data_IF_695528235727
#
_entry.id   IF_695528235727
#
_cell.length_a   1.000
_cell.length_b   1.000
_cell.length_c   1.000
_cell.angle_alpha   90.00
_cell.angle_beta   90.00
_cell.angle_gamma   90.00
#
_symmetry.space_group_name_H-M   'P 1'
#
loop_
_entity.id
_entity.type
_entity.pdbx_description
1 polymer ?
#
# COMPACT_ATOMS: atom_id res chain seq x y z
N UNK A 1 15.54 43.35 11.34
CA UNK A 1 15.67 41.77 11.37
C UNK A 1 14.69 40.81 9.93
N UNK A 2 15.46 39.98 9.54
CA UNK A 2 14.90 39.57 7.74
C UNK A 2 13.87 38.89 8.20
N UNK A 3 12.77 38.63 7.74
CA UNK A 3 11.41 37.66 7.80
C UNK A 3 12.26 36.45 7.31
N UNK A 4 12.67 35.49 7.57
CA UNK A 4 12.64 34.65 6.91
C UNK A 4 11.48 34.00 6.40
N UNK A 5 10.87 33.64 5.42
CA UNK A 5 9.89 33.25 4.47
C UNK A 5 10.32 31.74 5.16
N UNK A 6 9.24 31.12 6.02
CA UNK A 6 9.49 29.61 6.02
C UNK A 6 9.64 28.66 4.27
N UNK A 7 10.48 29.01 4.10
CA UNK A 7 11.00 27.82 2.85
C UNK A 7 10.48 26.56 2.95
N UNK A 8 9.68 26.23 1.92
CA UNK A 8 9.26 24.41 2.29
C UNK A 8 10.11 24.01 1.90
N UNK A 9 9.97 22.76 3.22
CA UNK A 9 10.99 21.97 3.32
C UNK A 9 11.16 21.04 1.39
N UNK A 10 12.23 20.30 1.34
CA UNK A 10 12.72 19.65 0.47
C UNK A 10 11.70 18.31 0.58
N UNK A 11 11.84 17.86 1.23
CA UNK A 11 11.05 16.65 1.95
C UNK A 11 9.31 16.93 2.03
N UNK A 12 8.63 17.42 1.70
CA UNK A 12 7.70 17.94 1.72
C UNK A 12 7.35 17.93 -0.01
N UNK A 13 8.46 18.42 -0.56
CA UNK A 13 8.27 18.72 -2.09
C UNK A 13 8.05 17.43 -2.69
N UNK A 14 9.28 16.42 -2.01
CA UNK A 14 9.44 14.83 -2.42
C UNK A 14 8.34 14.48 -2.21
N UNK A 15 7.62 14.83 -0.90
CA UNK A 15 6.31 13.77 -0.61
C UNK A 15 5.11 14.43 -1.48
N UNK A 16 4.91 15.30 -1.82
CA UNK A 16 4.13 16.08 -3.11
C UNK A 16 3.50 15.48 -4.32
N UNK A 17 5.29 15.26 -4.60
CA UNK A 17 5.62 14.50 -5.87
C UNK A 17 4.96 12.93 -5.74
N UNK A 18 5.24 12.30 -4.56
CA UNK A 18 4.50 11.13 -4.47
C UNK A 18 3.03 11.08 -4.46
N UNK A 19 2.90 11.87 -3.82
CA UNK A 19 0.99 12.31 -3.94
C UNK A 19 0.39 11.78 -5.00
N UNK A 20 1.01 12.77 -6.24
CA UNK A 20 0.68 13.27 -7.19
C UNK A 20 1.13 11.83 -8.12
N UNK A 21 2.01 11.12 -7.59
CA UNK A 21 2.43 9.52 -8.30
C UNK A 21 1.24 8.81 -8.06
N UNK A 22 0.29 8.48 -6.95
CA UNK A 22 -0.28 7.73 -6.38
C UNK A 22 -1.60 8.19 -6.81
N UNK A 23 -1.67 9.47 -6.79
CA UNK A 23 -2.72 10.09 -7.58
C UNK A 23 -3.29 9.57 -9.09
N UNK A 24 -2.00 9.73 -9.94
CA UNK A 24 -1.90 9.46 -10.84
C UNK A 24 -2.04 7.83 -11.27
N UNK A 25 -1.22 7.54 -10.79
CA UNK A 25 -1.62 5.72 -11.14
C UNK A 25 -2.49 5.05 -10.66
N UNK A 26 -3.32 5.64 -9.91
CA UNK A 26 -4.89 5.20 -9.47
C UNK A 26 -5.68 5.18 -10.74
N UNK A 27 -5.93 6.53 -11.65
CA UNK A 27 -6.50 7.19 -12.49
C UNK A 27 -5.93 6.17 -13.80
N UNK A 28 -4.82 6.06 -13.82
CA UNK A 28 -4.30 4.99 -15.16
C UNK A 28 -4.64 3.39 -14.54
N UNK A 29 -4.55 3.17 -13.56
CA UNK A 29 -5.13 2.16 -13.45
C UNK A 29 -6.59 1.78 -13.72
N UNK A 30 -7.52 2.85 -13.20
CA UNK A 30 -9.58 2.74 -13.07
C UNK A 30 -9.66 3.27 -14.17
N UNK A 31 -8.82 3.97 -15.17
CA UNK A 31 -9.71 4.22 -16.32
C UNK A 31 -10.31 3.00 -17.55
N UNK A 32 -9.53 2.11 -17.79
CA UNK A 32 -9.65 1.39 -18.26
C UNK A 32 -11.38 0.18 -18.19
N UNK A 33 -12.03 0.56 -16.68
CA UNK A 33 -13.10 -0.40 -16.74
C UNK A 33 -14.21 0.87 -17.28
N UNK A 34 -13.60 1.96 -17.22
CA UNK A 34 -14.52 3.21 -17.43
C UNK A 34 -14.57 3.53 -19.05
N UNK A 35 -13.93 2.99 -19.68
CA UNK A 35 -13.66 3.60 -21.21
C UNK A 35 -14.12 1.69 -22.09
N UNK A 36 -14.25 0.60 -20.90
CA UNK A 36 -14.46 -0.84 -21.54
C UNK A 36 -15.76 -0.91 -22.13
N UNK A 37 -16.78 -0.58 -21.90
CA UNK A 37 -18.00 -0.59 -23.06
C UNK A 37 -17.81 -0.44 -24.15
N UNK A 38 -17.25 0.86 -24.36
CA UNK A 38 -16.73 1.72 -25.61
C UNK A 38 -15.59 0.97 -26.72
N UNK A 39 -14.60 0.62 -25.87
CA UNK A 39 -13.30 -0.44 -26.49
C UNK A 39 -14.27 -1.59 -27.12
N UNK A 40 -15.26 -2.43 -26.15
CA UNK A 40 -15.49 -3.66 -26.28
C UNK A 40 -16.56 -3.13 -27.43
N UNK A 41 -17.43 -2.09 -27.79
CA UNK A 41 -18.56 -2.11 -28.66
C UNK A 41 -17.50 -1.44 -29.99
N UNK A 42 -16.10 -0.93 -30.13
CA UNK A 42 -15.93 -0.37 -31.41
C UNK A 42 -14.54 -1.28 -31.94
N UNK A 43 -14.10 -2.13 -31.36
CA UNK A 43 -13.49 -3.11 -31.37
C UNK A 43 -13.74 -4.45 -31.53
N UNK A 44 -15.27 -4.55 -31.25
CA UNK A 44 -15.71 -5.75 -31.38
C UNK A 44 -15.64 -6.79 -30.84
N UNK A 45 -14.85 -6.56 -29.49
CA UNK A 45 -14.72 -7.31 -28.45
C UNK A 45 -15.91 -8.85 -28.05
N UNK A 46 -15.18 -9.58 -27.61
CA UNK A 46 -16.24 -10.41 -27.02
C UNK A 46 -16.04 -10.15 -25.24
N UNK A 47 -17.35 -10.06 -24.49
CA UNK A 47 -16.76 -10.14 -23.07
C UNK A 47 -15.73 -10.99 -22.38
N UNK A 48 -15.37 -12.01 -23.24
CA UNK A 48 -14.17 -12.84 -22.29
C UNK A 48 -12.85 -11.88 -22.94
N UNK A 49 -13.08 -11.95 -24.21
CA UNK A 49 -11.96 -10.94 -24.28
C UNK A 49 -11.56 -9.73 -23.64
N UNK A 50 -12.65 -8.78 -23.48
CA UNK A 50 -12.75 -7.63 -22.71
C UNK A 50 -11.98 -8.05 -20.95
N UNK A 51 -12.62 -9.32 -20.60
CA UNK A 51 -11.83 -9.58 -18.96
C UNK A 51 -10.65 -9.96 -19.13
N UNK A 52 -10.22 -10.78 -20.19
CA UNK A 52 -8.54 -10.78 -20.51
C UNK A 52 -7.74 -9.51 -20.07
N UNK A 53 -8.33 -8.73 -21.13
CA UNK A 53 -7.61 -7.09 -20.69
C UNK A 53 -7.53 -6.75 -19.64
N UNK A 54 -9.02 -6.86 -19.04
CA UNK A 54 -8.71 -6.18 -17.29
C UNK A 54 -8.05 -7.07 -17.08
N UNK A 55 -7.87 -8.19 -16.67
CA UNK A 55 -6.89 -9.37 -15.26
C UNK A 55 -5.48 -8.92 -16.23
N UNK A 56 -5.12 -8.78 -17.35
CA UNK A 56 -3.77 -8.64 -17.60
C UNK A 56 -2.80 -8.04 -16.95
N UNK A 57 -3.52 -6.83 -16.20
CA UNK A 57 -2.38 -6.11 -15.30
C UNK A 57 -1.83 -6.66 -13.77
N UNK A 58 -2.86 -8.07 -13.59
CA UNK A 58 -3.12 -8.12 -12.13
C UNK A 58 -1.78 -8.87 -11.94
N UNK A 59 -1.59 -10.10 -12.74
CA UNK A 59 -0.41 -11.09 -12.98
C UNK A 59 1.17 -9.99 -12.56
N UNK A 60 1.79 -9.47 -13.34
CA UNK A 60 2.42 -9.03 -13.39
C UNK A 60 3.02 -7.80 -12.22
N UNK A 61 1.55 -6.91 -11.81
CA UNK A 61 1.69 -6.08 -10.91
C UNK A 61 2.06 -6.67 -9.70
N UNK A 62 1.64 -8.32 -9.28
CA UNK A 62 1.49 -9.27 -7.99
C UNK A 62 3.72 -9.47 -7.71
N UNK A 63 3.85 -9.55 -8.89
CA UNK A 63 5.22 -10.01 -9.16
C UNK A 63 6.32 -9.60 -8.94
N UNK A 64 5.71 -8.46 -9.43
CA UNK A 64 6.56 -6.47 -9.44
C UNK A 64 6.81 -6.18 -8.21
N UNK A 65 5.47 -6.33 -7.12
CA UNK A 65 5.28 -5.81 -5.59
C UNK A 65 6.69 -6.59 -4.82
N UNK A 66 7.36 -7.15 -4.97
CA UNK A 66 8.91 -8.13 -4.60
C UNK A 66 9.76 -7.42 -5.06
N UNK A 67 9.57 -8.18 -6.46
CA UNK A 67 10.74 -7.38 -7.41
C UNK A 67 11.56 -5.92 -7.56
N UNK A 68 10.34 -5.26 -7.78
CA UNK A 68 10.13 -3.71 -7.57
C UNK A 68 11.12 -3.10 -6.41
N UNK A 69 10.69 -3.87 -5.04
CA UNK A 69 11.41 -3.56 -3.97
C UNK A 69 12.73 -4.43 -3.99
N UNK A 70 12.76 -4.74 -3.96
CA UNK A 70 14.09 -5.70 -4.40
C UNK A 70 14.93 -4.57 -5.41
N UNK A 71 14.77 -4.42 -6.48
CA UNK A 71 15.67 -3.39 -7.13
C UNK A 71 15.52 -2.43 -6.67
N UNK A 72 14.46 -1.56 -6.20
CA UNK A 72 14.95 -0.59 -5.49
C UNK A 72 15.70 -0.23 -4.18
N UNK A 73 15.75 -1.36 -3.27
CA UNK A 73 16.87 -1.54 -2.75
C UNK A 73 18.39 -1.76 -3.23
N UNK A 74 18.66 -2.29 -4.40
CA UNK A 74 20.24 -2.31 -4.71
C UNK A 74 20.13 -1.46 -5.54
N UNK A 75 19.03 -1.27 -6.57
CA UNK A 75 19.62 0.24 -7.37
C UNK A 75 19.27 1.45 -7.11
N UNK A 76 18.41 1.45 -5.78
CA UNK A 76 18.18 2.94 -5.54
C UNK A 76 16.61 4.15 -5.98
N UNK A 77 15.70 4.20 -4.99
CA UNK A 77 14.76 4.44 -5.44
C UNK A 77 14.41 5.63 -7.09
N UNK A 78 15.11 6.41 -7.02
CA UNK A 78 15.35 6.86 -7.95
C UNK A 78 15.45 6.57 -9.63
N UNK A 79 16.41 5.46 -9.79
CA UNK A 79 16.68 5.08 -10.65
C UNK A 79 15.04 3.98 -11.20
N UNK A 80 15.07 3.39 -10.47
CA UNK A 80 14.02 2.18 -10.41
C UNK A 80 12.46 2.88 -10.45
N UNK A 81 11.89 3.86 -9.88
CA UNK A 81 11.11 4.24 -9.94
C UNK A 81 10.67 5.24 -11.65
N UNK A 82 11.60 5.52 -11.97
CA UNK A 82 11.76 6.31 -13.00
C UNK A 82 11.69 4.90 -14.14
N UNK A 83 12.67 3.86 -14.06
CA UNK A 83 12.51 3.51 -15.06
C UNK A 83 10.69 2.24 -15.41
N UNK A 84 10.04 2.09 -14.07
CA UNK A 84 9.16 1.61 -14.08
C UNK A 84 7.64 3.07 -14.01
N UNK A 85 8.22 3.85 -13.96
CA UNK A 85 7.07 5.29 -14.60
C UNK A 85 7.25 5.47 -16.01
N UNK A 86 8.33 5.11 -16.65
CA UNK A 86 8.11 5.22 -18.31
C UNK A 86 7.52 4.32 -18.54
N UNK A 87 7.85 3.02 -18.19
CA UNK A 87 7.15 1.82 -18.61
C UNK A 87 5.49 1.97 -18.82
N UNK A 88 5.01 2.26 -17.25
CA UNK A 88 3.49 2.26 -17.17
C UNK A 88 3.14 3.47 -17.77
N UNK A 89 3.66 4.43 -17.79
CA UNK A 89 3.20 5.92 -18.94
C UNK A 89 3.41 5.69 -20.48
N UNK A 90 4.03 4.97 -20.44
CA UNK A 90 4.21 4.86 -21.79
C UNK A 90 3.38 3.56 -22.73
N UNK A 91 3.11 2.74 -21.65
CA UNK A 91 1.77 1.66 -22.02
C UNK A 91 0.81 2.21 -21.69
N UNK A 92 0.31 3.43 -21.15
CA UNK A 92 -0.88 4.02 -20.84
C UNK A 92 -1.43 4.51 -22.28
N UNK A 93 -0.78 5.50 -22.70
CA UNK A 93 -0.09 6.40 -23.79
C UNK A 93 -0.67 5.39 -25.12
N UNK A 94 0.44 4.65 -25.14
CA UNK A 94 0.16 3.25 -26.35
C UNK A 94 -1.22 2.31 -26.21
N UNK A 95 -1.95 2.57 -25.18
CA UNK A 95 -3.16 2.31 -25.60
C UNK A 95 -4.28 2.67 -25.98
N UNK A 96 -3.99 4.37 -26.09
CA UNK A 96 -4.55 5.24 -26.90
C UNK A 96 -4.35 4.82 -28.79
N UNK A 97 -3.66 4.23 -28.98
CA UNK A 97 -3.24 3.32 -30.23
C UNK A 97 -3.55 2.11 -30.47
N UNK A 98 -4.06 1.44 -29.51
CA UNK A 98 -4.34 -0.02 -29.58
C UNK A 98 -5.36 -0.26 -30.55
N UNK A 99 -5.20 -1.48 -31.30
CA UNK A 99 -5.84 -1.63 -33.20
C UNK A 99 -6.59 -3.27 -32.24
N UNK A 100 -6.20 -4.08 -31.54
CA UNK A 100 -6.10 -5.63 -31.42
C UNK A 100 -5.98 -5.91 -29.89
N UNK A 101 -6.95 -7.19 -29.80
CA UNK A 101 -7.25 -7.57 -28.10
C UNK A 101 -5.61 -7.53 -27.38
N UNK A 102 -4.65 -8.47 -28.44
CA UNK A 102 -3.46 -9.03 -27.89
C UNK A 102 -2.77 -7.89 -27.84
N UNK A 103 -2.86 -6.54 -28.54
CA UNK A 103 -2.07 -5.43 -28.26
C UNK A 103 -2.65 -4.77 -26.99
N UNK A 104 -4.05 -4.57 -26.34
CA UNK A 104 -4.50 -4.30 -25.12
C UNK A 104 -3.62 -4.91 -23.91
N UNK A 105 -4.08 -6.79 -24.20
CA UNK A 105 -3.23 -7.22 -23.18
C UNK A 105 -2.27 -7.25 -22.67
N UNK A 106 -1.46 -6.85 -23.85
CA UNK A 106 0.18 -6.61 -23.87
C UNK A 106 0.61 -5.41 -23.19
N UNK A 107 -0.65 -4.27 -23.43
CA UNK A 107 0.08 -2.82 -23.20
C UNK A 107 -0.35 -3.14 -21.48
N UNK A 108 -1.88 -3.62 -21.42
CA UNK A 108 -2.34 -4.22 -19.60
C UNK A 108 -1.07 -4.80 -19.19
N UNK A 109 -0.32 -5.65 -19.61
CA UNK A 109 0.97 -6.49 -18.64
C UNK A 109 2.02 -5.61 -18.93
N UNK A 110 2.30 -4.75 -19.70
CA UNK A 110 3.53 -3.94 -19.25
C UNK A 110 3.11 -2.75 -18.06
N UNK A 111 1.79 -2.24 -18.13
CA UNK A 111 1.20 -1.13 -17.15
C UNK A 111 1.22 -1.93 -15.76
N UNK A 112 1.08 -3.34 -15.55
CA UNK A 112 1.26 -3.79 -14.17
C UNK A 112 3.08 -3.87 -14.06
N UNK A 113 3.49 -4.38 -14.79
CA UNK A 113 5.07 -4.65 -14.49
C UNK A 113 5.59 -3.34 -14.21
N UNK A 114 5.24 -2.02 -14.34
CA UNK A 114 5.28 -0.72 -14.07
C UNK A 114 5.41 -0.13 -12.75
N UNK A 115 3.39 -0.69 -12.60
CA UNK A 115 2.96 -0.28 -11.49
C UNK A 115 3.61 -1.24 -10.34
N UNK A 116 3.71 -2.03 -10.32
CA UNK A 116 4.13 -3.26 -9.52
C UNK A 116 4.67 -3.35 -8.89
N UNK A 117 5.99 -2.43 -8.93
CA UNK A 117 7.61 -1.91 -8.16
C UNK A 117 7.24 -0.72 -7.67
N UNK A 118 5.86 0.33 -8.06
CA UNK A 118 6.38 1.69 -7.94
C UNK A 118 5.83 2.37 -6.38
N UNK A 119 5.19 0.82 -5.65
CA UNK A 119 4.75 1.54 -4.16
C UNK A 119 5.74 0.91 -3.34
N UNK A 120 6.06 -0.10 -3.66
CA UNK A 120 7.48 -0.35 -2.65
C UNK A 120 8.48 0.49 -2.75
N UNK A 121 8.90 0.64 -4.10
CA UNK A 121 9.90 1.96 -4.28
C UNK A 121 9.71 3.00 -3.70
N UNK A 122 8.68 3.77 -3.53
CA UNK A 122 8.29 4.92 -2.71
C UNK A 122 8.23 4.56 -1.54
N UNK A 123 7.84 3.37 -0.94
CA UNK A 123 8.30 3.41 0.59
C UNK A 123 10.01 2.66 0.98
N UNK A 124 10.57 2.60 -0.02
CA UNK A 124 11.81 2.35 0.22
C UNK A 124 12.31 4.14 0.04
N UNK A 125 12.00 4.96 -1.18
CA UNK A 125 12.32 6.34 -0.82
C UNK A 125 11.78 7.21 0.42
N UNK A 126 10.76 6.64 1.16
CA UNK A 126 10.38 7.52 2.33
C UNK A 126 11.24 7.18 3.42
N UNK A 127 12.37 5.95 3.16
CA UNK A 127 13.49 5.64 4.29
C UNK A 127 14.22 6.80 4.49
N UNK A 128 14.59 7.45 3.23
CA UNK A 128 15.73 8.50 3.12
C UNK A 128 15.31 10.15 2.89
N UNK A 129 14.06 10.12 2.93
CA UNK A 129 13.17 11.41 2.98
C UNK A 129 12.54 11.75 4.38
N UNK A 130 11.65 10.96 4.96
CA UNK A 130 10.82 11.06 6.14
C UNK A 130 11.72 10.21 7.64
N UNK A 131 11.17 11.52 8.23
CA UNK A 131 12.15 11.09 9.89
C UNK A 131 10.93 9.82 10.46
N UNK A 132 11.34 8.79 11.31
CA UNK A 132 10.44 7.84 11.76
C UNK A 132 9.25 8.53 12.11
N UNK A 133 9.27 9.62 13.07
CA UNK A 133 7.95 9.93 13.65
C UNK A 133 7.00 10.75 12.56
N UNK A 134 7.77 10.82 11.12
CA UNK A 134 6.38 11.33 10.13
C UNK A 134 6.17 10.28 8.59
N UNK A 135 7.21 8.95 9.30
CA UNK A 135 6.52 8.01 7.71
C UNK A 135 5.20 7.70 7.97
N UNK A 136 4.58 7.48 8.89
CA UNK A 136 2.75 6.85 9.11
C UNK A 136 1.93 7.97 8.30
N UNK A 137 2.14 9.69 8.51
CA UNK A 137 1.69 10.30 7.70
C UNK A 137 1.64 10.66 6.32
N UNK A 138 3.44 9.97 6.03
CA UNK A 138 3.51 10.40 4.46
C UNK A 138 2.87 8.98 3.81
N UNK A 139 2.85 7.86 4.19
CA UNK A 139 1.95 6.73 3.84
C UNK A 139 0.62 7.32 3.82
N UNK A 140 0.03 7.70 4.74
CA UNK A 140 -1.55 8.03 4.96
C UNK A 140 -1.93 8.87 3.79
N UNK A 141 -1.08 10.14 3.72
CA UNK A 141 -1.56 10.72 2.61
C UNK A 141 -1.55 10.65 1.05
N UNK A 142 -0.03 9.54 1.14
CA UNK A 142 0.35 9.31 -0.22
C UNK A 142 -1.02 8.26 -0.70
N UNK A 143 -1.60 7.38 -0.05
CA UNK A 143 -2.81 6.31 -0.20
C UNK A 143 -4.12 7.02 -0.30
N UNK A 144 -4.00 8.24 1.03
CA UNK A 144 -5.20 9.13 0.49
C UNK A 144 -5.42 9.41 -0.95
N UNK A 145 -4.37 9.98 -1.51
CA UNK A 145 -4.45 10.79 -2.74
C UNK A 145 -4.81 9.37 -3.87
N UNK A 146 -4.06 8.12 -3.72
CA UNK A 146 -4.42 7.03 -4.64
C UNK A 146 -6.42 6.66 -4.64
N UNK A 147 -6.84 6.51 -3.39
CA UNK A 147 -8.10 6.71 -2.90
C UNK A 147 -9.06 7.95 -3.90
N UNK A 148 -8.47 9.39 -3.74
CA UNK A 148 -8.92 10.48 -4.71
C UNK A 148 -8.77 10.00 -5.63
N UNK A 149 -7.62 9.87 -6.56
CA UNK A 149 -7.25 9.27 -7.96
C UNK A 149 -8.68 8.25 -8.37
N UNK A 150 -8.60 6.97 -7.91
CA UNK A 150 -9.32 6.41 -8.00
C UNK A 150 -11.16 6.73 -8.03
N UNK A 151 -11.84 7.82 -7.34
CA UNK A 151 -12.96 8.23 -7.07
C UNK A 151 -12.89 8.95 -8.28
N UNK A 152 -11.91 9.75 -8.69
CA UNK A 152 -12.34 10.69 -9.27
C UNK A 152 -11.94 10.39 -11.01
N UNK A 153 -11.64 9.67 -10.86
CA UNK A 153 -11.10 8.62 -12.36
C UNK A 153 -12.71 8.33 -13.36
N UNK A 154 -13.73 8.13 -13.03
CA UNK A 154 -14.77 7.87 -13.79
C UNK A 154 -15.59 9.08 -14.53
N UNK A 155 -15.37 10.37 -13.63
CA UNK A 155 -16.13 11.42 -14.04
C UNK A 155 -15.18 12.28 -14.71
N UNK A 156 -14.03 12.20 -14.61
CA UNK A 156 -12.72 12.36 -15.60
C UNK A 156 -12.75 12.12 -16.68
N UNK A 157 -12.70 10.42 -16.87
CA UNK A 157 -12.48 9.66 -18.19
C UNK A 157 -13.59 9.86 -18.74
N UNK A 158 -15.05 9.46 -18.28
CA UNK A 158 -16.10 10.03 -19.12
C UNK A 158 -16.18 11.58 -19.58
N UNK A 159 -15.69 12.66 -19.21
CA UNK A 159 -15.72 13.43 -19.87
C UNK A 159 -14.20 14.23 -20.89
N UNK A 160 -13.47 13.24 -20.73
CA UNK A 160 -12.86 13.39 -22.26
C UNK A 160 -13.08 12.44 -23.07
N UNK A 161 -14.11 11.26 -22.59
CA UNK A 161 -14.59 10.10 -23.59
C UNK A 161 -15.59 10.75 -24.30
N UNK A 162 -16.29 11.87 -23.84
CA UNK A 162 -17.54 12.51 -24.38
C UNK A 162 -16.98 13.57 -25.33
N UNK A 163 -15.81 14.04 -25.16
CA UNK A 163 -15.01 15.25 -25.91
C UNK A 163 -14.28 14.38 -27.20
N UNK A 164 -13.71 13.58 -27.11
CA UNK A 164 -12.28 12.95 -28.08
C UNK A 164 -12.36 11.53 -27.87
N UNK A 165 -13.62 10.54 -27.27
CA UNK A 165 -13.48 9.71 -27.10
C UNK A 165 -12.54 8.54 -26.89
N UNK A 166 -12.36 7.01 -26.40
CA UNK A 166 -11.38 6.31 -25.39
C UNK A 166 -9.75 6.63 -25.63
N UNK A 167 -9.91 6.46 -27.08
CA UNK A 167 -8.33 6.91 -27.46
C UNK A 167 -7.79 8.08 -26.73
N UNK A 168 -8.24 8.84 -26.84
CA UNK A 168 -7.48 10.16 -26.96
C UNK A 168 -7.77 10.75 -24.42
N UNK A 169 -8.55 9.68 -24.28
CA UNK A 169 -8.43 9.46 -22.67
C UNK A 169 -6.95 8.81 -22.39
N UNK A 170 -6.70 7.91 -22.88
CA UNK A 170 -5.74 7.21 -22.93
C UNK A 170 -3.82 7.91 -23.47
N UNK A 171 -4.13 8.89 -24.15
CA UNK A 171 -3.35 9.00 -24.43
C UNK A 171 -3.02 10.58 -23.64
N UNK A 172 -3.79 11.60 -23.30
CA UNK A 172 -4.06 12.47 -22.11
C UNK A 172 -3.32 11.84 -20.97
N UNK A 173 -4.03 10.73 -20.46
CA UNK A 173 -3.53 10.29 -19.22
C UNK A 173 -1.79 9.50 -19.56
N UNK A 174 -1.63 9.07 -20.40
CA UNK A 174 -0.10 8.89 -20.40
C UNK A 174 0.91 9.48 -20.57
N UNK A 175 0.29 11.01 -21.14
CA UNK A 175 1.58 12.13 -21.51
C UNK A 175 1.15 12.78 -20.11
N UNK A 176 0.48 12.56 -18.89
CA UNK A 176 -0.14 13.23 -17.92
C UNK A 176 1.26 12.31 -16.48
N UNK A 177 1.31 10.38 -17.08
CA UNK A 177 2.22 10.09 -16.28
C UNK A 177 3.89 10.40 -16.50
N UNK A 178 3.89 10.30 -17.77
CA UNK A 178 5.26 10.78 -18.26
C UNK A 178 5.65 11.76 -17.82
N UNK A 179 4.65 12.84 -17.95
CA UNK A 179 5.04 14.72 -17.44
C UNK A 179 5.61 14.71 -15.97
N UNK A 180 4.71 13.74 -15.22
CA UNK A 180 4.68 13.32 -13.96
C UNK A 180 6.58 12.68 -13.72
N UNK A 181 6.56 11.64 -14.49
CA UNK A 181 8.07 11.28 -14.68
C UNK A 181 9.03 12.26 -15.08
N UNK A 182 9.11 12.98 -15.99
CA UNK A 182 10.00 14.42 -15.84
C UNK A 182 10.36 15.15 -14.48
N UNK A 183 9.46 15.22 -13.73
CA UNK A 183 9.30 16.31 -12.76
C UNK A 183 9.49 15.16 -12.00
N UNK A 184 9.70 13.68 -11.70
CA UNK A 184 10.34 13.03 -10.72
C UNK A 184 11.77 13.04 -11.08
N UNK A 185 12.28 13.06 -11.84
CA UNK A 185 13.89 12.96 -12.62
C UNK A 185 14.41 14.33 -12.23
N UNK A 186 14.22 15.51 -12.16
CA UNK A 186 14.41 16.49 -11.89
C UNK A 186 14.46 16.99 -10.53
N UNK A 187 13.51 16.16 -9.64
CA UNK A 187 12.76 16.84 -7.92
C UNK A 187 13.53 16.00 -7.26
N UNK A 188 13.53 14.56 -7.45
CA UNK A 188 13.71 13.25 -6.84
C UNK A 188 15.13 13.49 -6.45
N UNK A 189 15.93 12.84 -5.40
CA UNK A 189 17.42 12.12 -5.15
C UNK A 189 17.57 11.42 -4.07
N UNK A 190 18.42 10.23 -4.61
CA UNK A 190 18.27 9.42 -3.43
C UNK A 190 18.64 9.64 -2.58
N UNK A 191 19.55 10.34 -2.01
CA UNK A 191 20.19 10.82 -1.27
C UNK A 191 19.42 12.57 -0.58
N UNK A 192 19.15 13.37 0.71
CA UNK A 192 18.97 14.13 0.76
C UNK A 192 20.59 15.02 0.62
N UNK A 193 21.78 14.39 0.28
CA UNK A 193 22.92 15.29 0.28
C UNK A 193 23.44 15.62 -0.82
N UNK A 194 22.64 14.80 -1.87
CA UNK A 194 22.25 15.05 -3.44
C UNK A 194 21.63 16.45 -4.14
N UNK A 195 20.87 16.24 -2.87
CA UNK A 195 19.81 17.98 -3.45
C UNK A 195 20.49 18.82 -3.18
N UNK A 196 20.48 19.97 -4.21
CA UNK A 196 20.61 21.03 -4.04
C UNK A 196 19.82 21.88 -3.05
N UNK A 197 18.61 21.44 -2.80
CA UNK A 197 17.64 22.42 -2.03
C UNK A 197 17.39 22.16 -0.65
N UNK A 198 18.30 21.09 -0.32
CA UNK A 198 17.96 20.46 1.14
C UNK A 198 18.86 21.58 2.03
N UNK A 199 18.58 21.73 3.25
CA UNK A 199 19.61 21.98 4.36
C UNK A 199 20.47 20.85 4.97
N UNK A 200 21.18 21.39 5.81
CA UNK A 200 21.54 20.42 6.95
C UNK A 200 21.32 20.06 8.23
N UNK A 201 20.12 21.49 8.30
CA UNK A 201 19.15 20.78 9.56
C UNK A 201 17.91 20.77 9.02
N UNK A 202 17.49 20.50 7.91
CA UNK A 202 16.48 19.24 7.35
C UNK A 202 17.05 18.11 7.34
N UNK A 203 17.86 17.87 7.13
CA UNK A 203 18.97 16.69 6.75
C UNK A 203 19.07 15.77 8.33
N UNK A 204 19.57 16.71 9.29
CA UNK A 204 19.35 16.35 10.48
C UNK A 204 18.25 15.85 11.29
N UNK A 205 17.01 16.84 10.56
CA UNK A 205 15.47 16.29 11.16
C UNK A 205 15.40 15.01 10.66
N UNK A 206 15.83 14.88 9.58
CA UNK A 206 15.25 13.51 8.74
C UNK A 206 15.89 12.07 9.11
N UNK A 207 17.18 12.63 10.09
CA UNK A 207 18.18 11.06 10.87
C UNK A 207 18.76 10.63 9.43
N UNK A 208 18.92 11.42 8.37
CA UNK A 208 20.14 10.54 7.66
C UNK A 208 21.34 11.02 8.09
N UNK A 209 22.04 9.65 7.97
CA UNK A 209 23.55 9.54 8.04
C UNK A 209 24.01 9.83 6.48
N UNK A 210 25.45 10.22 6.67
CA UNK A 210 26.27 10.60 5.02
C UNK A 210 26.54 9.21 4.84
N UNK A 211 26.47 9.23 3.68
CA UNK A 211 26.66 7.68 3.09
C UNK A 211 25.84 6.30 3.22
N UNK A 212 24.40 6.96 3.83
CA UNK A 212 23.74 5.33 3.59
C UNK A 212 23.11 4.98 3.09
N UNK A 213 22.89 5.88 1.81
CA UNK A 213 22.38 5.19 0.55
C UNK A 213 23.26 4.10 -0.16
N UNK A 214 24.70 4.24 -0.02
CA UNK A 214 25.62 3.19 -1.09
C UNK A 214 25.70 2.29 0.32
N UNK A 215 25.84 2.36 1.51
CA UNK A 215 25.79 1.35 2.72
C UNK A 215 24.87 0.24 2.24
N UNK A 216 23.66 0.93 2.11
CA UNK A 216 22.41 -0.05 1.74
C UNK A 216 22.47 -0.81 0.54
N UNK A 217 22.86 0.11 -0.66
CA UNK A 217 23.04 -0.83 -1.61
C UNK A 217 24.15 -1.62 -1.97
N UNK A 218 24.97 -2.07 -1.05
CA UNK A 218 26.19 -3.34 -0.88
C UNK A 218 26.04 -4.30 -0.48
N UNK A 219 25.06 -4.48 0.38
CA UNK A 219 24.80 -5.28 1.05
C UNK A 219 23.61 -6.64 0.71
N UNK A 220 24.37 -7.74 0.91
CA UNK A 220 23.12 -8.62 0.52
C UNK A 220 22.04 -9.11 0.86
N UNK A 221 20.66 -8.62 0.12
CA UNK A 221 19.07 -9.21 0.72
C UNK A 221 19.45 -10.39 1.46
N UNK A 222 18.87 -10.23 3.38
CA UNK A 222 18.38 -11.37 4.04
C UNK A 222 17.12 -12.12 3.85
N UNK A 223 17.21 -12.71 2.60
CA UNK A 223 15.83 -13.32 2.57
C UNK A 223 15.14 -14.07 3.46
N UNK A 224 16.06 -14.87 3.74
CA UNK A 224 15.19 -16.35 5.34
C UNK A 224 14.64 -15.22 6.38
N UNK A 225 15.48 -13.81 6.84
CA UNK A 225 15.71 -13.23 7.86
C UNK A 225 14.23 -12.56 7.58
N UNK A 226 14.05 -11.60 6.34
CA UNK A 226 12.86 -10.78 6.11
C UNK A 226 11.86 -11.79 5.86
N UNK A 227 11.52 -13.02 5.00
CA UNK A 227 10.32 -13.90 5.54
C UNK A 227 9.48 -14.14 6.53
N UNK A 228 11.14 -14.77 7.75
CA UNK A 228 10.69 -14.57 9.27
C UNK A 228 10.26 -13.73 9.80
N UNK A 229 10.42 -12.05 9.62
CA UNK A 229 9.67 -11.07 10.04
C UNK A 229 8.65 -10.65 9.78
N UNK A 230 8.26 -11.07 8.50
CA UNK A 230 7.61 -10.23 7.19
C UNK A 230 6.12 -10.72 7.24
N UNK A 231 6.44 -12.21 7.90
CA UNK A 231 5.22 -12.80 7.55
C UNK A 231 3.95 -12.56 8.65
N UNK A 232 3.78 -12.02 9.46
CA UNK A 232 3.21 -11.30 10.14
C UNK A 232 2.21 -10.52 9.87
N UNK A 233 2.93 -9.51 9.36
CA UNK A 233 2.37 -8.63 8.55
C UNK A 233 2.11 -8.34 7.32
N UNK A 234 2.82 -9.51 6.34
CA UNK A 234 1.62 -9.84 5.46
C UNK A 234 0.89 -10.44 5.47
N UNK A 235 0.44 -11.60 6.50
CA UNK A 235 -0.68 -12.16 6.96
C UNK A 235 -2.20 -11.17 7.20
N UNK A 236 -1.36 -10.06 8.25
CA UNK A 236 -2.46 -8.78 8.50
C UNK A 236 -2.64 -8.60 7.47
N UNK A 237 -1.79 -7.89 6.53
CA UNK A 237 -2.16 -7.34 4.84
C UNK A 237 -3.16 -8.21 4.03
N UNK A 238 -3.17 -9.53 4.19
CA UNK A 238 -3.98 -10.41 3.71
C UNK A 238 -5.55 -10.12 4.31
N UNK A 239 -5.79 -10.29 5.69
CA UNK A 239 -6.90 -10.28 6.27
C UNK A 239 -7.50 -9.20 5.86
N UNK A 240 -6.93 -7.43 5.84
CA UNK A 240 -7.01 -6.11 5.35
C UNK A 240 -7.50 -6.38 4.00
N UNK A 241 -6.70 -6.93 3.12
CA UNK A 241 -6.60 -6.81 1.49
C UNK A 241 -7.97 -7.75 1.11
N UNK A 242 -8.71 -8.71 1.96
CA UNK A 242 -9.58 -9.74 1.76
C UNK A 242 -10.99 -8.84 1.82
N UNK A 243 -10.95 -8.21 2.68
CA UNK A 243 -12.11 -7.04 3.11
C UNK A 243 -12.21 -5.94 2.22
N UNK A 244 -10.89 -5.27 1.88
CA UNK A 244 -10.83 -4.16 1.12
C UNK A 244 -11.65 -4.92 -0.36
N UNK A 245 -11.30 -6.03 -0.80
CA UNK A 245 -11.16 -6.74 -2.33
C UNK A 245 -12.39 -6.74 -2.34
N UNK A 246 -13.04 -7.44 -1.21
CA UNK A 246 -15.20 -7.49 -0.90
C UNK A 246 -15.56 -5.86 -1.14
N UNK A 247 -14.97 -4.81 -0.87
CA UNK A 247 -15.70 -3.70 -0.89
C UNK A 247 -15.28 -2.89 -2.32
N UNK A 248 -14.35 -3.62 -3.30
CA UNK A 248 -14.29 -3.35 -4.61
C UNK A 248 -14.88 -3.66 -5.19
N UNK A 249 -15.24 -5.09 -5.33
CA UNK A 249 -15.53 -6.35 -6.11
C UNK A 249 -17.24 -6.14 -5.93
N UNK A 250 -17.77 -6.48 -4.58
CA UNK A 250 -18.99 -7.04 -4.34
C UNK A 250 -19.81 -6.01 -3.59
N UNK A 251 -19.58 -4.54 -3.28
CA UNK A 251 -20.64 -3.65 -3.01
C UNK A 251 -21.23 -3.34 -3.77
N UNK A 252 -21.03 -3.25 -5.12
CA UNK A 252 -22.31 -2.27 -6.00
C UNK A 252 -23.40 -3.60 -6.23
N UNK A 253 -22.71 -4.56 -6.37
CA UNK A 253 -23.72 -6.10 -6.31
C UNK A 253 -24.60 -5.80 -4.94
N UNK A 254 -23.96 -5.71 -4.05
CA UNK A 254 -24.35 -5.74 -2.42
C UNK A 254 -25.70 -5.23 -2.60
N UNK A 255 -25.34 -3.78 -2.83
CA UNK A 255 -26.48 -2.37 -2.62
C UNK A 255 -27.76 -2.13 -3.67
N UNK A 256 -27.03 -3.12 -4.90
CA UNK A 256 -28.46 -3.66 -5.86
C UNK A 256 -29.36 -4.59 -5.21
N UNK A 257 -28.36 -5.58 -4.99
CA UNK A 257 -29.36 -7.12 -5.15
C UNK A 257 -30.15 -7.22 -3.63
N UNK A 258 -28.95 -6.79 -2.31
CA UNK A 258 -29.63 -7.09 -1.36
C UNK A 258 -30.24 -5.67 -0.56
N UNK A 259 -30.18 -4.72 -1.05
CA UNK A 259 -30.62 -3.15 -0.23
C UNK A 259 -31.10 -2.36 -1.58
N UNK A 260 -31.82 -3.27 -2.40
CA UNK A 260 -32.59 -2.43 -3.15
C UNK A 260 -32.44 -0.92 -4.34
N UNK A 261 -31.06 -0.50 -3.93
CA UNK A 261 -30.91 0.87 -4.35
C UNK A 261 -31.23 0.75 -6.17
N UNK A 262 -31.26 1.63 -6.76
CA UNK A 262 -31.20 2.18 -8.17
C UNK A 262 -30.01 2.69 -8.63
N UNK A 263 -29.87 2.42 -10.09
CA UNK A 263 -28.23 3.03 -10.38
C UNK A 263 -28.13 4.43 -10.24
N UNK A 264 -29.17 5.26 -9.89
CA UNK A 264 -28.40 6.60 -9.65
C UNK A 264 -27.69 6.60 -8.51
N UNK A 265 -28.72 5.99 -6.98
CA UNK A 265 -28.48 5.64 -5.79
C UNK A 265 -26.82 4.99 -6.10
N UNK A 266 -26.63 3.62 -6.48
CA UNK A 266 -25.87 3.24 -6.55
C UNK A 266 -24.26 4.08 -6.75
N UNK A 267 -24.09 4.71 -7.94
CA UNK A 267 -22.92 5.92 -7.65
C UNK A 267 -22.76 6.62 -6.66
N UNK A 268 -23.75 6.97 -6.28
CA UNK A 268 -23.62 8.05 -4.99
C UNK A 268 -23.47 6.82 -3.50
N UNK A 269 -23.49 5.89 -3.55
CA UNK A 269 -23.45 5.79 -2.01
C UNK A 269 -22.08 4.64 -2.29
N UNK A 270 -21.84 4.25 -3.69
CA UNK A 270 -20.41 3.70 -3.68
C UNK A 270 -19.69 4.39 -3.43
N UNK A 271 -19.58 5.63 -3.67
CA UNK A 271 -18.62 6.71 -3.52
C UNK A 271 -18.60 6.70 -1.91
N UNK A 272 -18.99 7.16 -1.13
CA UNK A 272 -18.94 7.36 -0.07
C UNK A 272 -18.24 6.46 1.48
N UNK A 273 -18.15 5.15 0.83
CA UNK A 273 -17.13 4.72 1.71
C UNK A 273 -16.23 4.81 1.01
N UNK A 274 -15.95 4.86 -0.35
CA UNK A 274 -14.42 5.38 -0.70
C UNK A 274 -14.04 6.72 -0.24
N UNK A 275 -14.71 7.77 -0.49
CA UNK A 275 -14.35 8.72 0.29
C UNK A 275 -14.23 8.69 1.87
N UNK A 276 -14.61 7.95 2.41
CA UNK A 276 -14.50 7.61 4.26
C UNK A 276 -12.83 7.09 4.15
N UNK A 277 -12.62 6.38 3.00
CA UNK A 277 -11.28 5.51 3.10
C UNK A 277 -10.65 6.68 2.87
N UNK A 278 -10.56 7.79 1.75
CA UNK A 278 -9.67 8.84 1.97
C UNK A 278 -9.33 9.58 3.13
N UNK A 279 -10.39 9.88 4.27
CA UNK A 279 -10.08 10.29 5.54
C UNK A 279 -9.73 9.18 6.94
N UNK A 280 -9.88 7.60 6.09
CA UNK A 280 -9.41 7.11 7.18
C UNK A 280 -7.52 7.11 6.72
N UNK A 281 -7.58 6.68 5.99
CA UNK A 281 -5.70 7.11 5.52
C UNK A 281 -4.97 8.01 6.09
N UNK A 282 -5.60 8.61 6.01
CA UNK A 282 -4.80 10.16 5.94
C UNK A 282 -4.71 10.00 7.78
N UNK A 283 -6.07 9.75 8.25
CA UNK A 283 -5.58 9.80 10.01
C UNK A 283 -5.13 8.91 10.55
N UNK A 284 -5.52 7.82 10.18
CA UNK A 284 -4.55 6.73 10.31
C UNK A 284 -2.78 6.72 10.65
N UNK A 285 -2.10 7.61 9.76
CA UNK A 285 -0.70 7.74 9.34
C UNK A 285 -0.52 8.97 10.41
N UNK A 286 -1.32 9.99 10.61
CA UNK A 286 -1.50 11.08 11.82
C UNK A 286 -1.71 10.38 12.91
N UNK A 287 -2.55 9.35 13.10
CA UNK A 287 -3.09 8.92 14.49
C UNK A 287 -1.93 8.41 15.05
N UNK A 288 -1.08 7.79 14.39
CA UNK A 288 0.14 6.74 14.82
C UNK A 288 1.30 7.72 14.82
N UNK A 289 1.52 8.41 14.13
CA UNK A 289 2.77 9.12 14.16
C UNK A 289 2.40 10.21 15.70
N UNK A 290 1.18 10.35 16.11
CA UNK A 290 0.81 11.68 17.13
C UNK A 290 1.24 10.30 18.26
N UNK A 291 0.87 9.15 18.42
CA UNK A 291 0.89 8.39 18.91
C UNK A 291 2.63 7.72 19.81
N UNK A 292 3.03 7.85 18.73
CA UNK A 292 4.63 7.62 18.50
C UNK A 292 5.15 8.85 19.61
N UNK A 293 5.05 9.72 18.88
CA UNK A 293 5.52 10.96 19.46
C UNK A 293 5.27 11.58 21.37
N UNK A 294 4.08 10.95 21.33
CA UNK A 294 2.84 11.06 22.70
C UNK A 294 3.97 9.55 23.79
N UNK A 295 3.76 8.51 22.99
CA UNK A 295 4.47 7.50 23.89
C UNK A 295 6.30 7.06 23.59
N UNK A 296 6.70 7.52 23.35
CA UNK A 296 7.89 7.16 22.67
C UNK A 296 8.09 5.83 22.19
N UNK A 297 7.33 4.82 22.13
CA UNK A 297 7.29 3.34 22.33
C UNK A 297 6.53 2.92 20.58
N UNK A 298 7.17 2.90 19.48
CA UNK A 298 6.61 2.48 18.62
C UNK A 298 6.13 1.64 18.11
N UNK A 299 6.07 0.39 18.72
CA UNK A 299 5.33 -0.62 19.31
C UNK A 299 3.69 -0.48 19.07
N UNK A 300 3.79 0.30 20.40
CA UNK A 300 2.64 0.41 20.98
C UNK A 300 1.68 1.01 19.92
N UNK A 301 2.84 2.10 18.77
CA UNK A 301 2.03 3.80 18.25
C UNK A 301 1.31 2.48 16.96
N UNK A 302 1.75 1.46 16.29
CA UNK A 302 1.63 0.94 15.41
C UNK A 302 0.62 0.00 15.65
N UNK A 303 0.86 -1.07 16.15
CA UNK A 303 -0.24 -1.96 16.80
C UNK A 303 -1.74 -1.51 17.36
N UNK A 304 -1.82 -0.51 17.99
CA UNK A 304 -2.49 0.29 18.63
C UNK A 304 -3.60 0.91 17.31
N UNK A 305 -3.27 0.89 16.71
CA UNK A 305 -3.89 1.87 15.62
C UNK A 305 -4.52 0.50 14.49
N UNK A 306 -3.79 -0.48 14.13
CA UNK A 306 -4.26 -2.06 13.36
C UNK A 306 -5.30 -2.05 14.55
N UNK A 307 -5.06 -2.64 15.48
CA UNK A 307 -6.06 -3.20 16.45
C UNK A 307 -7.47 -2.13 16.59
N UNK A 308 -7.70 -1.19 16.70
CA UNK A 308 -8.33 0.17 16.66
C UNK A 308 -8.85 0.12 15.01
N UNK A 309 -8.44 0.06 14.02
CA UNK A 309 -8.73 -0.14 13.16
C UNK A 309 -9.69 -1.03 12.44
N UNK A 310 -9.12 -1.84 12.79
CA UNK A 310 -9.72 -3.16 12.59
C UNK A 310 -10.56 -3.57 12.81
N UNK A 311 -10.55 -3.72 14.38
CA UNK A 311 -11.49 -3.60 15.20
C UNK A 311 -12.93 -2.74 15.25
N UNK A 312 -12.85 -1.49 14.84
CA UNK A 312 -13.72 -0.44 14.38
C UNK A 312 -14.36 -0.83 13.23
N UNK A 313 -13.19 -1.61 12.04
CA UNK A 313 -13.67 -1.97 10.56
C UNK A 313 -14.90 -3.00 11.15
N UNK A 314 -14.72 -3.88 12.47
CA UNK A 314 -15.05 -5.30 12.78
C UNK A 314 -16.88 -4.72 13.21
N UNK A 315 -16.48 -3.77 14.03
CA UNK A 315 -17.53 -2.97 15.73
C UNK A 315 -18.78 -2.86 14.40
N UNK A 316 -18.27 -2.12 13.07
CA UNK A 316 -19.31 -1.79 12.28
C UNK A 316 -19.97 -2.75 11.10
N UNK A 317 -18.90 -3.54 10.58
CA UNK A 317 -19.26 -4.69 10.03
C UNK A 317 -20.08 -5.49 10.48
N UNK A 318 -20.27 -6.25 11.96
CA UNK A 318 -21.25 -6.89 11.91
C UNK A 318 -22.60 -6.55 12.82
N UNK A 319 -23.03 -5.50 13.14
CA UNK A 319 -24.47 -4.90 13.17
C UNK A 319 -24.81 -4.73 11.39
N UNK A 320 -24.08 -4.59 10.68
CA UNK A 320 -24.91 -4.05 8.96
C UNK A 320 -25.26 -5.43 8.83
N UNK A 321 -24.74 -6.67 9.06
CA UNK A 321 -25.63 -7.96 8.29
C UNK A 321 -27.17 -8.00 8.60
N UNK A 322 -27.51 -7.48 10.09
CA UNK A 322 -28.57 -7.70 10.77
C UNK A 322 -29.56 -6.22 10.17
N UNK A 323 -29.00 -5.11 9.89
CA UNK A 323 -29.57 -3.89 9.43
C UNK A 323 -31.20 -4.32 8.43
N UNK A 324 -32.07 -3.57 8.58
CA UNK A 324 -32.87 -4.10 8.05
C UNK A 324 -32.83 -2.41 7.14
N UNK A 325 -32.50 -0.99 7.49
CA UNK A 325 -32.35 0.13 6.74
C UNK A 325 -31.43 0.23 5.86
N UNK A 326 -31.33 0.26 4.55
CA UNK A 326 -30.64 0.37 3.34
C UNK A 326 -29.22 1.60 3.49
N UNK A 327 -30.24 2.89 3.97
CA UNK A 327 -29.37 3.72 4.13
C UNK A 327 -28.47 3.69 5.53
N UNK A 328 -28.69 3.13 6.61
CA UNK A 328 -28.25 2.41 7.57
C UNK A 328 -27.23 1.73 7.56
N UNK A 329 -27.21 1.45 6.72
CA UNK A 329 -26.36 -0.44 5.85
C UNK A 329 -25.12 1.05 5.15
N UNK A 330 -25.35 1.30 4.43
CA UNK A 330 -24.50 2.58 3.39
C UNK A 330 -23.68 3.30 4.75
N UNK A 331 -24.01 3.37 5.50
CA UNK A 331 -23.44 4.39 6.83
C UNK A 331 -22.66 3.45 7.68
N UNK A 332 -22.73 2.50 7.98
CA UNK A 332 -22.07 1.17 8.57
C UNK A 332 -20.82 0.85 7.54
N UNK A 333 -21.11 0.49 6.35
CA UNK A 333 -20.14 -0.23 4.99
C UNK A 333 -19.07 1.40 5.67
N UNK A 334 -19.70 2.63 5.31
CA UNK A 334 -18.66 3.63 5.41
C UNK A 334 -17.94 3.92 6.45
N UNK A 335 -18.32 3.91 7.52
CA UNK A 335 -17.90 3.62 9.22
C UNK A 335 -16.47 2.35 8.82
N UNK A 336 -17.46 1.08 8.92
CA UNK A 336 -16.50 0.15 8.76
C UNK A 336 -15.28 0.45 7.43
N UNK A 337 -15.20 1.14 6.34
CA UNK A 337 -14.72 0.88 5.94
C UNK A 337 -13.38 2.31 5.76
N UNK A 338 -13.76 3.45 6.59
CA UNK A 338 -12.87 4.28 7.31
C UNK A 338 -12.18 3.71 8.06
N UNK A 339 -12.50 2.80 9.17
CA UNK A 339 -11.72 2.14 10.28
C UNK A 339 -10.97 1.00 9.91
N UNK A 340 -11.15 0.56 8.52
CA UNK A 340 -10.31 -0.54 7.62
C UNK A 340 -8.76 0.52 6.85
N UNK A 341 -9.35 1.31 6.52
CA UNK A 341 -8.37 2.27 5.40
C UNK A 341 -7.63 3.43 6.93
N UNK A 342 -7.66 3.18 7.89
CA UNK A 342 -6.89 3.25 9.06
C UNK A 342 -5.61 2.38 9.50
N UNK A 343 -6.02 1.37 9.24
CA UNK A 343 -4.62 0.16 8.62
C UNK A 343 -3.67 0.44 8.01
N UNK A 344 -3.77 0.71 6.84
CA UNK A 344 -3.15 1.04 5.57
C UNK A 344 -2.11 1.39 5.65
N UNK A 345 -1.88 2.73 6.19
CA UNK A 345 -0.96 3.75 6.26
C UNK A 345 0.20 2.87 7.28
N UNK A 346 -0.13 2.24 8.44
CA UNK A 346 0.57 1.64 9.22
C UNK A 346 1.06 0.14 8.92
N UNK A 347 0.28 -0.54 7.74
CA UNK A 347 0.68 -1.58 7.35
C UNK A 347 1.61 -1.23 6.22
N UNK A 348 1.93 -0.06 5.78
CA UNK A 348 3.09 0.28 4.63
C UNK A 348 4.09 0.98 5.30
N UNK A 349 3.72 0.99 6.84
CA UNK A 349 4.80 2.17 7.66
C UNK A 349 5.86 0.68 8.49
N UNK A 350 5.25 -0.76 9.18
CA UNK A 350 5.66 -1.66 9.05
C UNK A 350 7.34 -2.18 8.27
N UNK A 351 6.99 -2.00 7.27
CA UNK A 351 8.35 -2.43 5.94
C UNK A 351 9.47 -1.24 6.18
N UNK A 352 9.25 -0.28 7.02
CA UNK A 352 10.31 0.56 7.21
C UNK A 352 11.09 0.63 8.42
N UNK A 353 9.95 0.19 9.17
CA UNK A 353 9.87 0.05 10.73
C UNK A 353 11.09 -1.38 10.79
N UNK A 354 10.78 -2.38 10.55
CA UNK A 354 11.31 -3.69 10.67
C UNK A 354 12.64 -3.74 10.00
N UNK A 355 12.61 -3.60 8.36
CA UNK A 355 13.37 -4.01 7.35
C UNK A 355 14.19 -2.90 7.43
N UNK A 356 14.11 -1.72 7.27
CA UNK A 356 15.25 -0.02 6.87
C UNK A 356 15.57 -0.79 5.83
N UNK A 357 16.88 -0.49 5.96
CA UNK A 357 17.44 -0.42 4.54
C UNK A 357 17.12 -1.17 3.48
N UNK A 358 16.45 -2.18 3.95
CA UNK A 358 15.37 -3.78 3.05
C UNK A 358 14.32 -3.21 2.71
N UNK A 359 13.16 -1.42 2.96
CA UNK A 359 12.02 -2.14 3.18
C UNK A 359 11.85 -1.70 2.03
N UNK A 360 12.42 -1.47 0.86
CA UNK A 360 11.53 -1.92 -0.34
C UNK A 360 10.91 -3.52 -0.92
N UNK A 361 11.72 -4.33 -0.63
CA UNK A 361 11.40 -5.57 -0.62
C UNK A 361 10.23 -6.69 0.42
N UNK A 362 10.81 -5.85 1.76
CA UNK A 362 9.55 -5.70 2.76
C UNK A 362 8.42 -5.28 2.38
N UNK A 363 8.13 -4.30 1.97
CA UNK A 363 7.36 -3.87 1.53
C UNK A 363 6.80 -4.47 0.23
N UNK A 364 7.03 -5.10 -0.33
CA UNK A 364 6.51 -5.80 -1.49
C UNK A 364 6.02 -7.28 -1.09
N UNK A 365 7.32 -7.86 -0.27
CA UNK A 365 6.58 -8.80 0.62
C UNK A 365 4.76 -8.32 1.17
N UNK A 366 5.03 -8.06 2.22
CA UNK A 366 3.54 -7.48 2.72
C UNK A 366 2.50 -7.21 1.46
N UNK A 367 3.06 -6.51 0.78
CA UNK A 367 2.03 -6.02 0.07
C UNK A 367 0.84 -7.64 -1.09
N UNK A 368 2.48 -8.50 -0.91
CA UNK A 368 1.87 -9.87 -1.56
C UNK A 368 0.65 -10.46 -0.67
N UNK A 369 0.72 -10.26 0.79
CA UNK A 369 -0.25 -10.54 1.05
C UNK A 369 -1.84 -10.26 0.51
N UNK A 370 -1.89 -8.65 0.64
CA UNK A 370 -3.28 -8.04 -0.23
C UNK A 370 -3.23 -9.00 -1.40
N UNK A 371 -2.22 -8.72 -2.60
CA UNK A 371 -2.36 -9.39 -3.67
C UNK A 371 -3.01 -10.77 -3.96
N UNK A 372 -2.66 -11.70 -3.23
CA UNK A 372 -3.42 -12.84 -2.48
C UNK A 372 -4.61 -12.92 -2.58
N UNK A 373 -4.81 -12.37 -0.98
CA UNK A 373 -6.73 -11.61 -0.91
C UNK A 373 -7.31 -11.33 -2.19
N UNK A 374 -6.72 -10.63 -2.74
CA UNK A 374 -7.60 -10.22 -4.23
C UNK A 374 -7.65 -11.72 -5.04
N UNK A 375 -7.06 -12.33 -5.44
CA UNK A 375 -7.31 -13.61 -6.01
C UNK A 375 -8.36 -14.74 -5.28
N UNK A 376 -7.79 -14.48 -4.23
CA UNK A 376 -9.42 -15.34 -3.12
C UNK A 376 -10.65 -15.12 -3.05
N UNK A 377 -10.50 -13.52 -2.58
CA UNK A 377 -11.83 -13.30 -1.80
C UNK A 377 -13.06 -12.91 -2.40
N UNK A 378 -12.56 -12.48 -4.03
CA UNK A 378 -13.70 -12.02 -4.53
C UNK A 378 -14.83 -13.27 -5.63
N UNK A 379 -13.56 -14.51 -5.42
CA UNK A 379 -14.06 -15.93 -5.96
C UNK A 379 -14.89 -16.39 -4.86
N UNK A 380 -14.17 -16.79 -3.49
CA UNK A 380 -15.13 -17.12 -2.38
C UNK A 380 -16.34 -16.41 -2.72
N UNK A 381 -16.33 -15.71 -2.21
CA UNK A 381 -17.38 -14.70 -1.85
C UNK A 381 -18.48 -14.81 -2.93
N UNK A 382 -18.23 -14.67 -4.15
CA UNK A 382 -18.99 -15.54 -5.14
C UNK A 382 -20.07 -16.70 -5.10
N UNK A 383 -18.95 -17.79 -4.64
CA UNK A 383 -19.11 -18.95 -4.55
C UNK A 383 -20.15 -18.92 -3.83
N UNK A 384 -20.00 -18.35 -2.02
CA UNK A 384 -20.92 -18.19 -1.12
C UNK A 384 -22.06 -17.72 -1.55
N UNK A 385 -21.73 -16.79 -2.22
CA UNK A 385 -23.84 -16.15 -2.55
C UNK A 385 -24.20 -16.82 -3.52
N UNK A 386 -23.59 -17.01 -4.08
CA UNK A 386 -24.55 -18.73 -5.26
C UNK A 386 -24.91 -20.01 -4.56
N UNK A 387 -24.33 -20.08 -3.31
CA UNK A 387 -24.87 -21.56 -2.91
C UNK A 387 -25.55 -21.46 -1.79
N UNK A 388 -25.50 -19.98 -0.93
CA UNK A 388 -25.98 -19.49 0.11
C UNK A 388 -27.49 -18.74 0.31
N UNK A 389 -27.04 -18.06 -1.76
CA UNK A 389 -28.16 -16.80 -1.89
C UNK A 389 -27.93 -15.31 -0.87
N UNK A 390 -27.13 -15.62 0.03
CA UNK A 390 -27.25 -14.86 0.98
C UNK A 390 -25.47 -13.92 0.94
N UNK A 391 -25.72 -12.39 1.03
CA UNK A 391 -24.64 -11.89 1.48
C UNK A 391 -24.14 -11.79 2.84
N UNK A 392 -24.38 -12.52 4.18
CA UNK A 392 -24.80 -12.65 5.12
C UNK A 392 -22.80 -13.53 5.47
N UNK A 393 -23.32 -14.83 5.12
CA UNK A 393 -22.38 -15.28 5.34
C UNK A 393 -20.95 -15.29 4.72
N UNK A 394 -20.45 -15.11 4.00
CA UNK A 394 -19.26 -13.93 3.22
C UNK A 394 -18.90 -12.74 4.28
N UNK A 395 -19.43 -11.99 4.32
CA UNK A 395 -19.59 -10.42 5.40
C UNK A 395 -19.10 -11.37 6.94
N UNK A 396 -19.66 -12.17 7.16
CA UNK A 396 -19.03 -12.71 8.54
C UNK A 396 -17.78 -13.73 8.53
N UNK A 397 -17.54 -14.33 7.43
CA UNK A 397 -15.78 -14.53 7.37
C UNK A 397 -15.34 -13.34 6.81
N UNK A 398 -15.43 -12.73 6.61
CA UNK A 398 -14.37 -11.41 6.25
C UNK A 398 -14.57 -10.93 7.95
N UNK A 399 -15.38 -10.95 8.44
CA UNK A 399 -15.32 -10.58 10.38
C UNK A 399 -14.58 -11.64 11.04
N UNK A 400 -14.73 -12.66 10.70
CA UNK A 400 -13.69 -13.60 11.10
C UNK A 400 -12.16 -13.57 10.75
N UNK A 401 -12.01 -13.35 9.85
CA UNK A 401 -10.70 -12.16 8.69
C UNK A 401 -10.18 -11.63 9.90
N UNK A 402 -11.12 -10.71 10.13
CA UNK A 402 -10.59 -9.26 10.53
C UNK A 402 -10.15 -9.48 12.01
N UNK A 403 -10.68 -10.28 12.78
CA UNK A 403 -10.52 -11.18 14.17
C UNK A 403 -9.53 -11.98 13.83
N UNK A 404 -8.45 -12.42 13.05
CA UNK A 404 -7.35 -12.88 13.06
C UNK A 404 -6.37 -11.66 13.16
N UNK A 405 -7.04 -11.42 12.25
CA UNK A 405 -5.88 -9.81 11.92
C UNK A 405 -5.33 -9.52 12.56
N UNK A 406 -6.39 -8.76 13.88
CA UNK A 406 -6.37 -8.26 14.78
C UNK A 406 -5.48 -8.82 16.01
N UNK A 407 -5.82 -10.64 16.34
CA UNK A 407 -5.04 -11.18 17.37
C UNK A 407 -3.34 -11.23 16.47
N UNK A 408 -3.22 -11.58 15.04
CA UNK A 408 -1.96 -11.55 14.17
C UNK A 408 -1.10 -10.09 14.56
N UNK A 409 -1.63 -8.96 14.30
CA UNK A 409 -1.40 -7.82 14.73
C UNK A 409 -0.47 -7.23 16.01
N UNK A 410 -1.54 -8.15 16.93
CA UNK A 410 -0.68 -7.96 18.63
C UNK A 410 0.56 -8.40 18.23
N UNK A 411 0.77 -9.61 17.85
CA UNK A 411 2.31 -10.45 17.97
C UNK A 411 3.74 -9.61 17.01
N UNK A 412 2.97 -8.78 16.29
CA UNK A 412 3.88 -7.92 15.54
C UNK A 412 4.56 -7.18 16.31
N UNK A 413 6.35 -7.58 16.37
CA UNK A 413 7.21 -7.06 16.95
C UNK A 413 8.37 -5.71 16.28
N UNK A 414 7.86 -4.46 16.59
CA UNK A 414 8.85 -3.67 15.27
C UNK A 414 9.64 -3.38 15.93
N UNK A 415 10.45 -3.54 17.31
CA UNK A 415 11.26 -3.52 18.35
C UNK A 415 12.95 -4.50 17.56
N UNK A 416 12.44 -5.77 17.23
CA UNK A 416 13.92 -6.39 16.50
C UNK A 416 13.42 -6.02 14.98
N UNK A 417 14.08 -5.37 14.66
CA UNK A 417 14.58 -4.83 13.35
C UNK A 417 15.55 -6.05 12.52
N UNK A 418 15.60 -5.99 11.27
CA UNK A 418 16.73 -6.90 10.47
C UNK A 418 18.29 -6.51 10.49
N UNK A 419 18.13 -5.16 10.90
CA UNK A 419 19.40 -4.34 11.10
C UNK A 419 20.15 -4.99 12.69
N UNK A 420 19.50 -5.16 13.49
CA UNK A 420 19.65 -5.87 15.02
C UNK A 420 20.16 -7.25 14.68
N UNK A 421 18.94 -7.79 13.81
CA UNK A 421 19.66 -9.37 14.21
C UNK A 421 21.04 -9.68 13.13
N UNK A 422 21.37 -8.74 12.04
CA UNK A 422 22.26 -8.84 11.76
C UNK A 422 23.84 -8.50 12.64
N UNK A 423 22.96 -7.20 13.52
CA UNK A 423 24.45 -6.75 14.59
C UNK A 423 24.73 -7.64 15.43
N UNK A 424 23.36 -8.19 16.10
CA UNK A 424 23.80 -9.36 16.64
C UNK A 424 24.49 -10.38 16.73
N UNK A 425 24.35 -11.28 15.29
CA UNK A 425 25.39 -12.16 14.32
C UNK A 425 26.65 -11.71 14.01
N UNK A 426 27.01 -10.59 13.63
CA UNK A 426 28.20 -10.21 13.90
C UNK A 426 28.81 -9.70 14.72
N UNK A 427 28.44 -9.79 16.25
CA UNK A 427 28.43 -9.65 17.31
C UNK A 427 29.17 -11.08 18.33
N UNK A 428 28.20 -12.57 17.80
CA UNK A 428 28.47 -13.90 17.83
C UNK A 428 29.79 -14.20 16.91
N UNK A 429 30.37 -15.17 17.30
CA UNK A 429 31.31 -15.82 16.14
C UNK A 429 30.98 -16.54 15.06
N UNK A 430 31.42 -16.68 14.46
CA UNK A 430 30.58 -17.45 12.97
C UNK A 430 29.91 -19.47 13.88
N UNK A 431 30.24 -19.52 14.44
CA UNK A 431 30.42 -21.00 15.61
C UNK A 431 28.92 -20.81 16.01
N UNK A 432 29.13 -19.54 17.28
CA UNK A 432 28.08 -19.51 18.07
C UNK A 432 26.68 -18.68 17.25
N UNK A 433 26.76 -17.99 15.80
CA UNK A 433 26.18 -17.47 15.25
C UNK A 433 24.88 -18.93 14.20
N UNK A 434 25.67 -20.09 14.86
CA UNK A 434 25.40 -21.38 13.60
C UNK A 434 24.45 -21.33 14.79
N UNK A 435 25.00 -21.94 15.75
CA UNK A 435 24.10 -22.74 17.29
C UNK A 435 22.85 -21.95 17.32
N UNK A 436 23.10 -20.58 17.28
CA UNK A 436 21.90 -19.32 17.92
C UNK A 436 20.88 -19.62 16.78
N UNK A 437 21.58 -19.97 15.00
CA UNK A 437 20.56 -19.21 13.88
C UNK A 437 19.37 -20.92 13.96
N UNK A 438 20.07 -21.98 15.10
CA UNK A 438 19.20 -23.46 15.00
C UNK A 438 18.25 -23.10 15.98
N UNK A 439 18.76 -22.83 17.43
CA UNK A 439 17.43 -22.55 18.58
C UNK A 439 16.72 -21.92 18.25
N UNK A 440 16.91 -19.97 17.33
CA UNK A 440 16.13 -19.45 17.04
C UNK A 440 15.15 -19.53 16.07
N UNK A 441 15.40 -20.58 15.20
CA UNK A 441 14.93 -21.36 14.28
C UNK A 441 13.63 -22.25 14.70
N UNK A 442 13.84 -22.31 15.89
CA UNK A 442 13.02 -23.72 16.76
C UNK A 442 11.82 -22.36 17.44
N UNK A 443 10.45 -23.20 17.43
CA UNK A 443 9.07 -22.78 17.87
C UNK A 443 9.01 -22.94 19.60
N UNK A 444 9.76 -22.15 20.21
CA UNK A 444 9.29 -21.85 21.46
C UNK A 444 8.98 -20.86 22.07
N UNK A 445 7.88 -21.29 22.92
CA UNK A 445 7.53 -20.06 23.99
C UNK A 445 8.48 -19.32 24.79
N UNK A 446 8.19 -17.93 24.61
CA UNK A 446 8.80 -17.04 25.17
C UNK A 446 8.81 -16.79 26.61
N UNK A 447 9.78 -17.90 27.55
CA UNK A 447 10.18 -17.49 28.61
C UNK A 447 11.24 -15.96 28.63
N UNK A 448 10.46 -15.06 29.44
CA UNK A 448 11.16 -13.71 29.98
C UNK A 448 12.20 -14.17 30.42
N UNK A 449 13.32 -13.09 29.55
CA UNK A 449 14.64 -13.56 30.43
C UNK A 449 14.83 -12.07 30.73
N UNK A 450 14.25 -11.63 31.91
CA UNK A 450 14.27 -10.25 32.35
C UNK A 450 15.03 -9.97 33.69
N UNK A 451 15.84 -11.09 34.39
CA UNK A 451 16.22 -10.77 35.93
C UNK A 451 17.50 -12.08 35.73
N UNK A 452 18.57 -11.80 34.62
CA UNK A 452 20.06 -12.30 34.35
C UNK A 452 21.26 -11.44 34.54
N UNK A 453 20.80 -9.86 34.55
CA UNK A 453 22.13 -8.94 34.73
C UNK A 453 21.96 -7.99 35.60
N UNK A 454 22.19 -8.31 37.21
CA UNK A 454 22.48 -7.05 37.51
C UNK A 454 23.28 -7.84 38.47
N UNK A 455 25.15 -6.86 38.36
CA UNK A 455 26.37 -7.48 38.86
C UNK A 455 26.11 -6.76 40.40
N UNK A 456 26.07 -7.06 41.44
CA UNK A 456 25.61 -7.22 42.96
C UNK A 456 27.64 -6.37 43.12
N UNK A 457 26.93 -5.44 43.60
CA UNK A 457 28.32 -4.30 44.18
C UNK A 457 27.79 -4.09 45.63
N UNK A 458 27.99 -4.69 46.59
CA UNK A 458 28.29 -4.24 47.82
C UNK A 458 29.49 -4.49 48.41
N UNK A 459 30.37 -3.93 49.20
CA UNK A 459 31.52 -3.64 49.94
C UNK A 459 33.10 -3.93 49.09
N UNK A 460 33.58 -2.80 49.50
CA UNK A 460 34.37 -2.21 49.98
C UNK A 460 34.83 -0.81 49.73
#
# INVERSE_FOLDING_TARGET
>A
MKQHAQRVKTRHIILAVMCLMYFISYIDRVNIAVAGPLIRHEMGLSAVQLGLVFSAFAYPYAVMQIIGGWLSDKFGPKLVLTVLSLIWGAATLATGFAGSVAMLVALRFALGVGEGGAFPTATRAFTYWMPVGERGFAQGITHSFARLGGAITPPLVLAVVVAGGWRDAFILLGIASLMWTVLYLFVFTNSPEQNRRVTPEETAEIGYCKGDCDRAKRQATPWRKLVRRMWLVTFVDFCYGWLLWVYLTWLPSYLKESRGFDLKQLALFTALPLLAGVVGDTLGGVVSDRLYKWTGRLRFARCAVLVTGMGGSLIFLLPMVSVANPMVAVLFLSASFFFLEITNPVLWTLPLDIAGKYAGTAGGMMNTGFGIAGMVSPVVFGYLIQHTGSYNVPFLISAGLLALGIVAALFIDTSRTVEADEERERRMGPEEAGAFAFLDSMPTVQLERHTLRRPLRWWR
#
